data_IF_232501900121
#
_entry.id   IF_232501900121
#
_cell.length_a   1.000
_cell.length_b   1.000
_cell.length_c   1.000
_cell.angle_alpha   90.00
_cell.angle_beta   90.00
_cell.angle_gamma   90.00
#
_symmetry.space_group_name_H-M   'P 1'
#
loop_
_entity.id
_entity.type
_entity.pdbx_description
1 polymer ?
#
# COMPACT_ATOMS: atom_id res chain seq x y z
N UNK A 1 -4.02 -22.66 -15.06
CA UNK A 1 -4.26 -23.93 -13.93
C UNK A 1 -4.22 -25.04 -14.51
N UNK A 2 -4.05 -25.93 -13.64
CA UNK A 2 -3.17 -27.34 -13.49
C UNK A 2 -4.26 -28.04 -14.93
N UNK A 3 -5.08 -27.96 -15.41
CA UNK A 3 -5.91 -28.69 -16.56
C UNK A 3 -5.41 -28.09 -18.42
N UNK A 4 -4.46 -26.72 -17.82
CA UNK A 4 -4.21 -26.33 -18.77
C UNK A 4 -2.91 -26.20 -18.93
N UNK A 5 -1.87 -26.43 -18.08
CA UNK A 5 -0.48 -26.84 -18.46
C UNK A 5 -0.03 -28.61 -18.97
N UNK A 6 -0.77 -29.15 -18.84
CA UNK A 6 -1.43 -30.37 -19.08
C UNK A 6 -1.60 -30.69 -20.91
N UNK A 7 -2.37 -29.54 -21.02
CA UNK A 7 -2.78 -29.41 -22.73
C UNK A 7 -1.92 -28.74 -23.54
N UNK A 8 -0.83 -28.48 -23.00
CA UNK A 8 0.22 -27.44 -23.72
C UNK A 8 1.15 -28.54 -23.67
N UNK A 9 1.67 -29.46 -22.78
CA UNK A 9 2.55 -30.13 -23.03
C UNK A 9 2.20 -31.51 -23.88
N UNK A 10 0.69 -31.96 -23.99
CA UNK A 10 0.44 -32.64 -24.55
C UNK A 10 0.30 -32.64 -26.47
N UNK A 11 -0.21 -30.99 -26.78
CA UNK A 11 0.01 -30.29 -28.02
C UNK A 11 1.40 -30.26 -28.89
N UNK A 12 2.13 -29.79 -27.92
CA UNK A 12 4.00 -29.33 -27.93
C UNK A 12 4.94 -30.44 -27.90
N UNK A 13 4.25 -31.62 -27.60
CA UNK A 13 5.06 -32.90 -27.27
C UNK A 13 6.49 -32.76 -26.66
N UNK A 14 6.65 -32.09 -25.38
CA UNK A 14 7.55 -31.26 -24.73
C UNK A 14 8.62 -32.82 -24.06
N UNK A 15 9.69 -32.86 -24.52
CA UNK A 15 10.81 -33.61 -23.76
C UNK A 15 10.80 -33.03 -22.19
N UNK A 16 11.33 -34.23 -21.41
CA UNK A 16 11.35 -33.43 -19.63
C UNK A 16 12.09 -32.61 -19.86
N UNK A 17 13.06 -32.67 -20.69
CA UNK A 17 14.35 -30.85 -20.65
C UNK A 17 13.71 -29.74 -21.18
N UNK A 18 12.69 -30.43 -22.20
CA UNK A 18 12.17 -29.15 -22.94
C UNK A 18 10.96 -28.74 -21.49
N UNK A 19 10.25 -29.44 -20.46
CA UNK A 19 9.48 -29.07 -19.80
C UNK A 19 10.34 -28.20 -18.52
N UNK A 20 11.59 -28.36 -18.48
CA UNK A 20 12.86 -27.58 -17.36
C UNK A 20 13.14 -26.47 -17.75
N UNK A 21 13.06 -26.10 -18.60
CA UNK A 21 13.37 -25.00 -20.03
C UNK A 21 12.46 -24.01 -20.10
N UNK A 22 11.01 -24.78 -19.99
CA UNK A 22 9.49 -24.21 -20.04
C UNK A 22 9.47 -23.17 -18.61
N UNK A 23 9.49 -23.81 -17.74
CA UNK A 23 9.44 -23.63 -16.29
C UNK A 23 10.29 -22.43 -15.85
N UNK A 24 11.94 -22.70 -16.37
CA UNK A 24 13.37 -21.81 -15.99
C UNK A 24 12.53 -20.58 -16.98
N UNK A 25 12.29 -20.42 -18.36
CA UNK A 25 11.93 -19.45 -18.62
C UNK A 25 10.98 -18.50 -18.16
N UNK A 26 9.70 -19.29 -17.73
CA UNK A 26 8.63 -18.70 -17.45
C UNK A 26 8.97 -17.90 -16.04
N UNK A 27 9.69 -18.37 -15.42
CA UNK A 27 10.12 -18.04 -14.33
C UNK A 27 10.90 -16.26 -14.22
N UNK A 28 11.99 -16.63 -15.44
CA UNK A 28 12.84 -15.61 -15.79
C UNK A 28 12.17 -14.39 -16.27
N UNK A 29 11.02 -14.72 -17.04
CA UNK A 29 10.49 -13.53 -17.68
C UNK A 29 9.04 -12.96 -16.91
N UNK A 30 8.84 -13.49 -15.81
CA UNK A 30 7.56 -13.08 -14.64
C UNK A 30 8.52 -12.32 -14.05
N UNK A 31 9.85 -12.81 -13.64
CA UNK A 31 10.85 -11.79 -12.33
C UNK A 31 10.97 -10.46 -13.30
N UNK A 32 11.55 -10.80 -14.40
CA UNK A 32 12.24 -9.67 -15.19
C UNK A 32 10.95 -8.46 -15.29
N UNK A 33 9.82 -9.07 -15.54
CA UNK A 33 8.78 -7.94 -15.74
C UNK A 33 8.60 -7.62 -14.60
N UNK A 34 8.26 -8.09 -13.46
CA UNK A 34 7.78 -7.90 -11.91
C UNK A 34 8.99 -6.92 -11.32
N UNK A 35 9.92 -6.73 -11.83
CA UNK A 35 10.88 -6.18 -10.93
C UNK A 35 11.40 -4.89 -10.96
N UNK A 36 10.67 -3.89 -13.00
CA UNK A 36 10.41 -3.14 -12.77
C UNK A 36 9.46 -2.03 -12.19
N UNK A 37 8.19 -3.20 -11.63
CA UNK A 37 7.35 -2.64 -11.17
C UNK A 37 7.48 -2.08 -9.61
N UNK A 38 8.51 -2.84 -9.19
CA UNK A 38 8.75 -2.74 -7.73
C UNK A 38 9.32 -0.81 -7.36
N UNK A 39 9.89 -0.35 -9.23
CA UNK A 39 10.83 1.14 -9.44
C UNK A 39 9.51 1.91 -9.57
N UNK A 40 8.18 1.46 -9.87
CA UNK A 40 7.00 2.49 -9.62
C UNK A 40 6.55 2.95 -8.61
N UNK A 41 6.94 4.12 -8.61
CA UNK A 41 6.11 4.99 -6.80
C UNK A 41 5.56 5.91 -7.40
N UNK A 42 4.17 6.00 -6.61
CA UNK A 42 3.05 6.93 -6.92
C UNK A 42 3.11 7.64 -5.53
N UNK A 43 2.90 8.99 -5.64
CA UNK A 43 2.79 10.03 -4.81
C UNK A 43 1.98 9.44 -3.46
N UNK A 44 2.89 9.35 -2.44
CA UNK A 44 2.14 8.78 -1.18
C UNK A 44 0.74 10.14 -0.63
N UNK A 45 -0.52 9.42 -0.28
CA UNK A 45 -1.05 10.73 0.29
C UNK A 45 -0.57 10.69 1.24
N UNK A 46 -0.44 12.17 1.84
CA UNK A 46 -0.48 12.01 3.19
C UNK A 46 -1.41 11.89 4.26
N UNK A 47 -1.13 11.19 5.09
CA UNK A 47 -1.70 10.35 6.33
C UNK A 47 -1.45 11.06 7.50
N UNK A 48 -2.44 11.45 8.31
CA UNK A 48 -1.95 12.04 9.43
C UNK A 48 -1.76 11.31 10.45
N UNK A 49 -0.94 11.57 11.34
CA UNK A 49 0.10 10.37 12.67
C UNK A 49 0.43 9.29 11.69
N UNK A 50 1.12 8.90 10.28
CA UNK A 50 1.98 8.24 9.99
C UNK A 50 2.56 8.68 9.30
N UNK A 51 2.53 9.30 8.14
CA UNK A 51 3.49 10.08 7.16
C UNK A 51 4.04 11.76 7.62
N UNK A 52 2.39 12.44 8.08
CA UNK A 52 2.72 13.50 8.10
C UNK A 52 1.88 13.83 9.84
N UNK A 53 2.35 14.98 10.59
CA UNK A 53 1.19 15.27 12.33
C UNK A 53 0.14 15.41 11.84
N UNK A 54 -0.62 15.72 12.71
CA UNK A 54 -1.87 16.22 12.71
C UNK A 54 -1.48 17.88 12.53
N UNK A 55 -2.60 18.23 11.91
CA UNK A 55 -2.68 19.84 12.03
C UNK A 55 -1.64 19.76 10.35
N UNK A 56 -0.90 19.26 10.39
CA UNK A 56 -0.30 19.46 8.35
C UNK A 56 -0.99 19.88 7.37
N UNK A 57 -0.52 21.05 7.00
CA UNK A 57 -0.92 21.53 5.96
C UNK A 57 -0.55 21.75 4.57
N UNK A 58 -1.04 20.92 3.56
CA UNK A 58 -0.26 21.30 2.18
C UNK A 58 0.35 22.41 1.59
N UNK A 59 -0.59 23.17 2.08
CA UNK A 59 0.11 24.28 1.32
C UNK A 59 1.24 25.34 2.10
N UNK A 60 1.16 25.08 3.46
CA UNK A 60 2.23 25.39 4.18
C UNK A 60 3.26 24.09 4.50
N UNK A 61 4.19 23.44 4.23
CA UNK A 61 4.68 22.06 4.61
C UNK A 61 5.39 22.96 5.49
N UNK A 62 6.07 24.02 5.82
CA UNK A 62 7.13 24.55 6.75
C UNK A 62 6.40 24.84 8.10
N UNK A 63 5.05 25.27 8.54
CA UNK A 63 4.67 25.48 9.08
C UNK A 63 5.05 24.22 10.30
N UNK A 64 5.41 25.37 11.67
CA UNK A 64 5.96 24.40 12.77
C UNK A 64 4.99 24.21 13.57
N UNK A 65 4.11 22.51 13.11
CA UNK A 65 3.63 21.68 13.54
C UNK A 65 4.19 21.26 15.11
N UNK A 66 3.28 21.90 16.11
CA UNK A 66 3.55 21.32 17.63
C UNK A 66 4.03 19.54 17.78
N UNK A 67 5.19 19.74 17.95
CA UNK A 67 6.24 18.45 18.08
C UNK A 67 5.25 16.99 19.01
N UNK A 68 4.55 16.84 18.25
CA UNK A 68 4.00 15.25 18.82
C UNK A 68 4.06 14.71 17.35
N UNK A 69 5.35 13.70 17.74
CA UNK A 69 5.56 12.28 16.96
C UNK A 69 4.33 11.64 15.96
N UNK A 70 5.13 11.18 15.40
CA UNK A 70 4.13 10.22 14.20
C UNK A 70 2.98 9.21 15.46
N UNK A 71 2.05 9.61 15.48
CA UNK A 71 0.97 9.02 16.67
C UNK A 71 0.16 9.42 16.08
N UNK A 72 -0.82 8.08 16.04
CA UNK A 72 -2.50 8.52 15.46
C UNK A 72 -3.43 8.81 16.56
N UNK A 73 -2.85 8.98 17.62
CA UNK A 73 -3.96 9.98 18.88
C UNK A 73 -3.28 11.40 18.65
N UNK A 74 -3.86 12.25 18.69
CA UNK A 74 -3.93 14.20 18.56
C UNK A 74 -5.37 14.80 19.87
N UNK A 75 -4.73 15.64 19.98
CA UNK A 75 -5.80 16.52 20.66
C UNK A 75 -7.28 16.46 20.08
N UNK A 76 -7.68 16.25 18.60
CA UNK A 76 -8.74 16.21 18.12
C UNK A 76 -9.36 14.76 18.36
N UNK A 77 -8.87 13.53 18.56
CA UNK A 77 -9.32 12.06 18.64
C UNK A 77 -8.73 11.72 20.26
N UNK A 78 -8.32 11.94 21.31
CA UNK A 78 -7.96 12.24 22.44
C UNK A 78 -9.22 10.92 23.55
N UNK A 79 -10.36 12.54 22.89
CA UNK A 79 -11.55 11.96 23.99
C UNK A 79 -12.54 10.84 23.28
N UNK A 80 -12.36 10.54 22.04
CA UNK A 80 -12.96 9.51 21.48
C UNK A 80 -13.08 8.05 21.55
N UNK A 81 -11.57 7.78 22.50
CA UNK A 81 -11.46 6.42 22.30
C UNK A 81 -11.05 5.51 21.26
N UNK A 82 -10.47 6.15 20.67
CA UNK A 82 -10.51 5.30 19.26
C UNK A 82 -10.15 4.11 19.06
N UNK A 83 -10.47 2.83 18.31
CA UNK A 83 -9.82 1.49 18.21
C UNK A 83 -8.76 1.54 17.27
N UNK A 84 -7.53 1.43 17.17
CA UNK A 84 -5.94 1.22 16.84
C UNK A 84 -6.19 -0.32 16.02
N UNK A 85 -6.80 -1.18 15.96
CA UNK A 85 -7.15 -2.05 15.43
C UNK A 85 -8.51 -2.66 13.96
N UNK A 86 -8.90 -0.96 14.11
CA UNK A 86 -10.28 -1.06 13.26
C UNK A 86 -9.33 0.29 11.92
N UNK A 87 -8.76 -0.17 11.13
CA UNK A 87 -8.03 0.84 9.49
C UNK A 87 -9.31 1.00 8.41
N UNK A 88 -10.03 1.83 8.24
CA UNK A 88 -10.87 2.50 7.69
C UNK A 88 -10.86 4.04 7.47
N UNK A 89 -9.86 4.10 6.73
CA UNK A 89 -9.14 5.73 5.46
C UNK A 89 -10.15 6.83 5.16
N UNK A 90 -10.34 7.71 6.01
CA UNK A 90 -11.27 8.75 5.16
C UNK A 90 -10.18 9.67 4.88
N UNK A 91 -10.46 10.16 3.54
CA UNK A 91 -10.11 11.28 3.19
C UNK A 91 -10.56 12.61 3.48
N UNK A 92 -9.99 13.67 4.43
CA UNK A 92 -10.43 14.86 4.79
C UNK A 92 -10.50 16.20 3.80
N UNK A 93 -11.32 16.89 4.24
CA UNK A 93 -11.58 17.84 3.28
C UNK A 93 -9.96 18.95 3.19
N UNK A 94 -9.22 18.91 4.39
CA UNK A 94 -7.75 19.78 4.53
C UNK A 94 -6.93 18.58 3.21
N UNK A 95 -7.08 17.73 2.34
CA UNK A 95 -6.28 17.00 1.62
C UNK A 95 -5.38 15.60 2.27
N UNK A 96 -6.08 14.96 3.71
CA UNK A 96 -5.23 14.50 4.89
C UNK A 96 -5.77 13.48 4.74
N UNK A 97 -5.28 12.39 4.77
CA UNK A 97 -6.26 10.81 5.28
C UNK A 97 -5.65 10.97 6.73
N UNK A 98 -6.75 10.11 7.40
CA UNK A 98 -7.04 9.71 8.71
C UNK A 98 -7.01 8.27 8.47
N UNK A 99 -6.74 7.53 9.97
CA UNK A 99 -6.96 6.32 10.08
C UNK A 99 -7.91 5.47 10.02
N UNK A 100 -8.65 6.27 10.45
CA UNK A 100 -10.59 5.81 10.50
C UNK A 100 -11.06 6.81 10.83
N UNK A 101 -12.67 7.36 10.97
CA UNK A 101 -13.18 8.43 10.67
C UNK A 101 -13.46 9.00 12.05
N UNK A 102 -13.05 7.86 13.20
CA UNK A 102 -12.83 8.53 14.78
C UNK A 102 -11.49 9.22 14.70
N UNK A 103 -10.51 9.10 14.15
CA UNK A 103 -9.00 9.57 14.01
C UNK A 103 -9.51 10.83 13.57
N UNK A 104 -10.40 11.00 12.76
CA UNK A 104 -10.59 12.63 12.30
C UNK A 104 -11.36 13.51 12.73
N UNK A 105 -11.88 13.14 14.10
CA UNK A 105 -12.49 13.67 15.08
C UNK A 105 -14.01 12.86 15.71
N UNK A 106 -14.12 13.42 16.75
CA UNK A 106 -15.58 12.73 17.53
C UNK A 106 -16.40 13.13 17.35
N UNK A 107 -17.83 12.87 16.79
CA UNK A 107 -19.18 13.26 16.64
C UNK A 107 -20.02 12.71 17.77
#
# INVERSE_FOLDING_TARGET
>A
GILGSGIVIKKMKLSPKGCMYLSATSIIISSCCTVPLMFISCPQSPMAGVTVPYGYNPNNPNEPTTLQGISLISSCNSDCNCPLDKYKPVCGPDGVTYFSGCHAGCT
#
